data_IF_603306325847
#
_entry.id   IF_603306325847
#
_cell.length_a   1.000
_cell.length_b   1.000
_cell.length_c   1.000
_cell.angle_alpha   90.00
_cell.angle_beta   90.00
_cell.angle_gamma   90.00
#
_symmetry.space_group_name_H-M   'P 1'
#
loop_
_entity.id
_entity.type
_entity.pdbx_description
1 polymer ?
#
# COMPACT_ATOMS: atom_id res chain seq x y z
N UNK A 1 -77.68 0.39 -67.31
CA UNK A 1 -76.79 0.71 -67.94
C UNK A 1 -75.73 2.48 -66.83
N UNK A 2 -75.06 2.42 -66.11
CA UNK A 2 -74.44 3.48 -65.38
C UNK A 2 -73.09 2.29 -65.13
N UNK A 3 -71.98 3.26 -65.30
CA UNK A 3 -70.75 2.68 -65.18
C UNK A 3 -70.31 4.07 -64.03
N UNK A 4 -69.85 3.81 -62.63
CA UNK A 4 -68.38 4.64 -62.21
C UNK A 4 -67.78 3.92 -61.15
N UNK A 5 -66.49 4.19 -61.98
CA UNK A 5 -64.73 4.42 -61.51
C UNK A 5 -65.13 4.28 -60.18
N UNK A 6 -63.82 2.88 -59.87
CA UNK A 6 -63.18 2.85 -58.68
C UNK A 6 -62.26 3.97 -58.13
N UNK A 7 -61.88 4.61 -57.31
CA UNK A 7 -60.80 5.01 -56.96
C UNK A 7 -59.77 4.44 -55.74
N UNK A 8 -58.82 4.05 -56.23
CA UNK A 8 -57.95 3.25 -54.96
C UNK A 8 -56.81 4.80 -54.46
N UNK A 9 -57.13 4.53 -53.22
CA UNK A 9 -56.44 5.43 -52.50
C UNK A 9 -55.02 4.55 -52.43
N UNK A 10 -53.72 5.24 -52.71
CA UNK A 10 -52.36 4.66 -51.98
C UNK A 10 -52.07 5.25 -50.46
N UNK A 11 -52.03 4.25 -49.52
CA UNK A 11 -51.47 5.47 -48.38
C UNK A 11 -49.57 4.72 -48.19
N UNK A 12 -48.89 6.09 -48.67
CA UNK A 12 -47.30 5.77 -48.13
C UNK A 12 -47.56 6.02 -46.63
N UNK A 13 -47.32 5.00 -46.12
CA UNK A 13 -46.38 4.74 -44.90
C UNK A 13 -45.02 5.18 -44.93
N UNK A 14 -44.48 6.34 -44.29
CA UNK A 14 -43.57 6.73 -44.09
C UNK A 14 -43.01 6.48 -42.82
N UNK A 15 -42.38 5.27 -42.90
CA UNK A 15 -41.19 4.73 -41.65
C UNK A 15 -40.04 6.17 -41.29
N UNK A 16 -40.24 6.53 -40.15
CA UNK A 16 -38.92 7.20 -40.10
C UNK A 16 -38.47 6.57 -38.44
N UNK A 17 -37.41 5.57 -39.60
CA UNK A 17 -36.70 4.79 -38.48
C UNK A 17 -35.71 5.91 -37.44
N UNK A 18 -36.09 6.15 -36.25
CA UNK A 18 -34.95 6.72 -35.28
C UNK A 18 -34.11 6.06 -34.96
N UNK A 19 -32.44 6.32 -35.40
CA UNK A 19 -31.29 5.67 -34.93
C UNK A 19 -30.97 6.55 -34.32
N UNK A 20 -31.82 5.73 -32.42
CA UNK A 20 -30.90 6.39 -31.58
C UNK A 20 -29.75 4.97 -30.87
N UNK A 21 -28.44 6.78 -31.36
CA UNK A 21 -27.01 6.26 -30.97
C UNK A 21 -26.63 6.07 -29.50
N UNK A 22 -27.04 4.71 -28.85
CA UNK A 22 -26.43 4.47 -27.77
C UNK A 22 -25.27 4.91 -27.25
N UNK A 23 -24.97 6.10 -26.31
CA UNK A 23 -23.79 6.17 -25.85
C UNK A 23 -23.22 4.69 -25.49
N UNK A 24 -21.81 4.34 -26.52
CA UNK A 24 -20.76 3.50 -25.78
C UNK A 24 -20.47 3.75 -24.31
N UNK A 25 -20.61 3.12 -23.78
CA UNK A 25 -20.17 3.09 -22.26
C UNK A 25 -18.76 3.52 -21.77
N UNK A 26 -18.58 4.82 -21.01
CA UNK A 26 -17.51 5.23 -21.09
C UNK A 26 -16.34 4.04 -20.24
N UNK A 27 -15.36 3.45 -20.93
CA UNK A 27 -14.97 2.69 -20.31
C UNK A 27 -14.26 3.41 -19.09
N UNK A 28 -14.73 2.87 -17.64
CA UNK A 28 -14.70 2.77 -16.83
C UNK A 28 -13.12 2.76 -16.66
N UNK A 29 -12.14 3.85 -16.20
CA UNK A 29 -10.91 3.82 -16.13
C UNK A 29 -10.73 2.94 -15.03
N UNK A 30 -10.02 1.59 -14.68
CA UNK A 30 -9.70 0.73 -13.65
C UNK A 30 -8.78 1.92 -12.32
N UNK A 31 -9.85 2.86 -11.43
CA UNK A 31 -9.33 3.37 -10.54
C UNK A 31 -8.27 2.83 -9.84
N UNK A 32 -7.03 3.14 -9.96
CA UNK A 32 -5.43 2.75 -9.49
C UNK A 32 -5.63 2.94 -7.89
N UNK A 33 -4.94 2.12 -7.44
CA UNK A 33 -4.86 2.03 -5.63
C UNK A 33 -3.34 2.85 -6.01
N UNK A 34 -3.43 2.56 -3.86
CA UNK A 34 -2.19 3.20 -3.77
C UNK A 34 -1.20 2.28 -4.07
N UNK A 35 -0.93 1.04 -4.05
CA UNK A 35 0.17 0.76 -4.74
C UNK A 35 0.47 0.38 -6.23
N UNK A 36 -0.81 1.06 -7.03
CA UNK A 36 -0.54 1.59 -8.43
C UNK A 36 0.61 2.48 -8.33
N UNK A 37 -0.08 3.37 -7.60
CA UNK A 37 0.58 4.71 -7.51
C UNK A 37 2.62 4.21 -7.57
N UNK A 38 2.02 4.19 -5.98
CA UNK A 38 3.77 3.15 -5.27
C UNK A 38 4.53 3.15 -6.33
N UNK A 39 4.06 1.60 -7.27
CA UNK A 39 5.13 1.55 -8.78
C UNK A 39 5.08 1.84 -9.77
N UNK A 40 4.25 3.00 -9.76
CA UNK A 40 4.45 3.90 -11.12
C UNK A 40 5.84 4.72 -10.65
N UNK A 41 5.52 5.35 -9.40
CA UNK A 41 6.73 6.31 -9.23
C UNK A 41 8.02 4.98 -8.73
N UNK A 42 7.97 4.00 -8.47
CA UNK A 42 9.60 3.31 -8.07
C UNK A 42 9.68 2.58 -9.57
N UNK A 43 8.54 2.77 -11.06
CA UNK A 43 9.29 2.29 -11.78
C UNK A 43 10.16 4.15 -12.99
N UNK A 44 9.38 5.04 -12.93
CA UNK A 44 9.45 6.55 -13.21
C UNK A 44 10.02 7.64 -12.78
N UNK A 45 10.45 7.22 -11.32
CA UNK A 45 11.10 8.33 -10.80
C UNK A 45 12.74 8.70 -11.09
N UNK A 46 12.49 9.70 -11.82
CA UNK A 46 13.85 10.49 -12.19
C UNK A 46 15.04 10.60 -11.42
N UNK A 47 14.86 11.57 -9.58
CA UNK A 47 15.09 11.66 -8.81
C UNK A 47 14.43 10.80 -8.07
N UNK A 48 15.03 9.59 -7.09
CA UNK A 48 14.88 8.85 -6.09
C UNK A 48 15.24 8.86 -5.07
N UNK A 49 15.26 9.33 -3.47
CA UNK A 49 16.21 9.76 -2.72
C UNK A 49 15.35 8.76 -1.27
N UNK A 50 16.27 8.32 -0.72
CA UNK A 50 15.35 8.16 1.09
C UNK A 50 15.78 9.06 1.93
N UNK A 51 14.70 9.42 2.32
CA UNK A 51 15.25 11.08 3.25
C UNK A 51 15.26 10.26 5.09
N UNK A 52 16.44 10.76 5.23
CA UNK A 52 16.91 10.31 6.53
C UNK A 52 16.29 11.68 7.64
N UNK A 53 15.64 12.72 7.49
CA UNK A 53 15.23 13.83 8.33
C UNK A 53 13.70 13.08 9.18
N UNK A 54 13.76 13.20 10.41
CA UNK A 54 12.99 13.16 11.22
C UNK A 54 11.76 13.97 10.78
N UNK A 55 11.57 15.34 10.18
CA UNK A 55 10.93 16.49 10.22
C UNK A 55 10.67 17.35 8.59
N UNK A 56 9.36 16.95 8.06
CA UNK A 56 9.58 17.88 6.88
C UNK A 56 9.99 17.69 5.14
N UNK A 57 10.69 16.46 5.32
CA UNK A 57 11.69 16.20 3.94
C UNK A 57 11.07 15.41 3.05
N UNK A 58 9.57 14.75 3.64
CA UNK A 58 8.93 13.56 2.80
C UNK A 58 8.27 14.00 1.87
N UNK A 59 8.05 14.12 0.66
CA UNK A 59 7.50 14.51 -0.89
C UNK A 59 8.07 13.35 -1.83
N UNK A 60 6.70 13.13 -2.69
CA UNK A 60 6.54 12.87 -4.28
C UNK A 60 5.86 13.92 -5.05
N UNK A 61 6.72 14.24 -6.18
CA UNK A 61 5.90 14.82 -7.38
C UNK A 61 5.92 13.85 -8.37
N UNK A 62 4.41 14.01 -9.17
CA UNK A 62 4.17 12.36 -9.63
C UNK A 62 3.99 12.76 -11.32
N UNK A 63 3.63 13.96 -11.81
CA UNK A 63 3.53 14.59 -13.13
C UNK A 63 4.17 15.45 -13.51
N UNK A 64 3.73 16.70 -13.07
CA UNK A 64 4.20 18.09 -13.34
C UNK A 64 5.32 18.44 -12.42
N UNK A 65 6.21 19.02 -13.23
CA UNK A 65 7.53 19.35 -12.23
C UNK A 65 6.73 20.45 -11.99
N UNK A 66 7.57 20.94 -10.48
CA UNK A 66 7.28 21.98 -10.03
C UNK A 66 8.15 23.31 -10.09
N UNK A 67 8.51 24.09 -9.57
CA UNK A 67 9.45 25.23 -9.45
C UNK A 67 10.81 24.45 -8.58
N UNK A 68 10.41 23.66 -7.64
CA UNK A 68 11.58 23.28 -6.86
C UNK A 68 12.07 21.52 -6.88
N UNK A 69 11.25 20.70 -7.88
CA UNK A 69 11.04 19.57 -8.18
C UNK A 69 10.52 19.31 -9.44
N UNK A 70 11.41 18.02 -10.37
CA UNK A 70 10.86 17.75 -11.35
C UNK A 70 9.98 16.77 -11.41
N UNK A 71 9.22 16.31 -12.31
CA UNK A 71 8.30 15.15 -12.75
C UNK A 71 8.99 13.92 -11.93
N UNK A 72 8.13 13.10 -11.34
CA UNK A 72 8.39 11.92 -10.92
C UNK A 72 9.98 11.79 -10.26
N UNK A 73 10.20 13.03 -8.98
CA UNK A 73 10.79 13.20 -8.06
C UNK A 73 10.25 12.52 -6.76
N UNK A 74 11.20 11.95 -5.99
CA UNK A 74 10.99 11.59 -4.34
C UNK A 74 11.96 11.71 -3.46
N UNK A 75 11.44 12.27 -2.71
CA UNK A 75 12.27 12.15 -1.30
C UNK A 75 11.82 11.54 -0.13
N UNK A 76 11.86 9.93 0.29
CA UNK A 76 10.97 9.48 1.46
C UNK A 76 11.59 9.04 2.11
N UNK A 77 10.62 8.12 3.14
CA UNK A 77 11.18 7.00 3.77
C UNK A 77 9.80 6.15 3.93
N UNK A 78 9.98 4.22 3.87
CA UNK A 78 8.84 3.61 4.42
C UNK A 78 7.27 4.41 4.90
N UNK A 79 7.03 4.92 5.83
CA UNK A 79 5.69 5.10 6.18
C UNK A 79 4.89 6.43 5.16
N UNK A 80 6.27 7.19 5.50
CA UNK A 80 5.33 8.64 4.86
C UNK A 80 5.42 7.76 2.82
N UNK A 81 6.41 7.30 2.71
CA UNK A 81 6.14 6.69 1.26
C UNK A 81 4.33 6.06 0.97
N UNK A 82 4.52 5.47 1.94
CA UNK A 82 2.77 4.76 2.15
C UNK A 82 1.51 5.83 2.11
N UNK A 83 2.40 6.70 2.92
CA UNK A 83 0.83 7.59 3.47
C UNK A 83 0.89 8.72 2.15
N UNK A 84 2.04 9.00 1.50
CA UNK A 84 1.87 9.96 0.46
C UNK A 84 1.51 8.91 -1.37
N UNK A 85 1.49 7.92 -1.28
CA UNK A 85 0.69 6.83 -2.35
C UNK A 85 -0.42 6.80 -1.84
N UNK A 86 -1.19 6.68 -0.81
CA UNK A 86 -2.33 6.68 -0.23
C UNK A 86 -2.98 7.61 -0.80
N UNK A 87 -2.34 9.38 -0.22
CA UNK A 87 -3.30 10.57 -0.94
C UNK A 87 -3.46 10.65 -2.38
N UNK A 88 -2.48 10.23 -3.02
CA UNK A 88 -2.12 10.32 -4.22
C UNK A 88 -3.67 9.29 -4.91
N UNK A 89 -3.81 8.25 -4.36
CA UNK A 89 -4.89 7.22 -4.87
C UNK A 89 -6.11 7.80 -4.46
N UNK A 90 -6.37 7.86 -2.88
CA UNK A 90 -7.48 8.73 -2.38
C UNK A 90 -8.41 10.01 -2.77
N UNK A 91 -7.05 10.83 -3.79
CA UNK A 91 -7.55 12.78 -3.28
C UNK A 91 -7.23 13.41 -2.11
N UNK A 92 -6.62 12.35 -1.31
CA UNK A 92 -6.67 13.03 0.35
C UNK A 92 -5.54 14.22 0.75
N UNK A 93 -6.27 15.16 1.37
CA UNK A 93 -5.77 16.11 2.02
C UNK A 93 -4.78 15.82 3.40
N UNK A 94 -4.13 16.45 3.61
CA UNK A 94 -3.78 16.65 4.87
C UNK A 94 -4.44 16.27 6.04
N UNK A 95 -5.72 16.82 5.77
CA UNK A 95 -7.08 17.08 7.16
C UNK A 95 -7.64 15.60 7.08
N UNK A 96 -7.83 15.02 5.98
CA UNK A 96 -8.16 13.72 6.12
C UNK A 96 -7.49 12.81 6.81
N UNK A 97 -6.05 12.75 6.33
CA UNK A 97 -5.47 12.09 7.18
C UNK A 97 -5.14 11.96 8.36
N UNK A 98 -5.35 13.09 8.93
CA UNK A 98 -5.39 13.70 10.29
C UNK A 98 -6.61 13.22 11.06
N UNK A 99 -8.15 13.29 10.53
CA UNK A 99 -9.46 13.16 10.84
C UNK A 99 -9.09 11.32 10.79
N UNK A 100 -8.70 10.42 10.02
CA UNK A 100 -8.58 8.88 10.25
C UNK A 100 -7.93 8.75 11.51
N UNK A 101 -6.88 9.67 11.32
CA UNK A 101 -5.42 9.16 12.15
C UNK A 101 -4.65 9.93 13.11
N UNK A 102 -4.86 11.16 13.41
CA UNK A 102 -4.79 12.18 14.18
C UNK A 102 -3.29 12.59 14.28
N UNK A 103 -2.98 12.51 13.04
CA UNK A 103 -1.74 12.57 12.13
C UNK A 103 -1.66 12.92 10.44
N UNK A 104 -1.30 13.48 10.23
CA UNK A 104 -0.66 14.37 8.61
C UNK A 104 -0.02 13.44 7.94
N UNK A 105 1.36 12.76 8.76
CA UNK A 105 2.27 11.74 8.18
C UNK A 105 2.54 10.62 9.15
N UNK A 106 2.03 9.89 9.89
CA UNK A 106 1.83 8.68 10.63
C UNK A 106 3.06 8.40 10.44
N UNK A 107 4.10 7.46 11.28
CA UNK A 107 5.46 7.05 11.49
C UNK A 107 4.96 5.52 11.37
N UNK A 108 6.02 4.89 11.37
CA UNK A 108 5.70 3.13 10.98
C UNK A 108 5.54 2.59 12.24
N UNK A 109 5.72 3.03 13.22
CA UNK A 109 5.31 2.69 15.00
C UNK A 109 4.04 2.72 14.89
N UNK A 110 3.44 4.38 14.84
CA UNK A 110 2.29 4.52 14.62
C UNK A 110 1.06 3.78 14.15
N UNK A 111 1.46 3.17 12.53
CA UNK A 111 0.34 2.37 12.18
C UNK A 111 0.57 1.50 12.91
N UNK A 112 1.86 0.58 13.12
CA UNK A 112 1.73 -0.59 13.99
C UNK A 112 1.09 -0.81 15.03
N UNK A 113 0.63 0.32 15.73
CA UNK A 113 0.29 0.76 17.12
C UNK A 113 -1.58 0.24 16.72
N UNK A 114 -1.98 1.48 15.49
CA UNK A 114 -3.27 1.12 14.73
C UNK A 114 -3.70 -0.08 14.62
N UNK A 115 -3.02 -1.00 13.83
CA UNK A 115 -2.98 -1.98 13.07
C UNK A 115 -3.14 -3.21 14.10
N UNK A 116 -2.41 -3.28 15.34
CA UNK A 116 -2.65 -4.03 16.65
C UNK A 116 -3.47 -3.74 17.28
N UNK A 117 -4.12 -2.41 17.45
CA UNK A 117 -5.55 -2.27 17.88
C UNK A 117 -6.65 -2.82 16.97
N UNK A 118 -6.58 -3.08 15.51
CA UNK A 118 -7.07 -3.26 14.79
C UNK A 118 -8.08 -4.92 14.60
N UNK A 119 -9.32 -5.17 14.77
CA UNK A 119 -9.75 -6.57 14.79
C UNK A 119 -8.97 -7.36 13.45
N UNK A 120 -9.38 -8.69 13.50
CA UNK A 120 -8.89 -9.34 12.44
C UNK A 120 -9.65 -9.34 11.14
N UNK A 121 -9.39 -9.56 9.91
CA UNK A 121 -9.90 -9.91 8.83
C UNK A 121 -11.25 -10.87 9.11
N UNK A 122 -12.25 -10.84 8.58
CA UNK A 122 -13.79 -10.99 9.05
C UNK A 122 -13.75 -11.31 10.16
N UNK A 123 -13.32 -10.33 11.42
CA UNK A 123 -13.65 -10.21 12.64
C UNK A 123 -15.42 -8.98 12.50
N UNK A 124 -15.88 -8.79 13.52
CA UNK A 124 -16.91 -7.96 13.54
C UNK A 124 -16.25 -7.04 13.83
N UNK A 125 -17.36 -5.49 13.20
CA UNK A 125 -16.93 -4.32 13.03
C UNK A 125 -16.57 -3.53 14.17
N UNK A 126 -15.39 -2.71 14.72
CA UNK A 126 -15.14 -2.43 16.14
C UNK A 126 -15.81 -0.95 16.28
N UNK A 127 -15.80 -0.85 17.78
CA UNK A 127 -16.95 0.27 18.06
C UNK A 127 -16.10 2.21 17.90
N UNK A 128 -14.83 1.76 17.84
CA UNK A 128 -13.56 2.36 16.96
C UNK A 128 -12.83 2.48 15.96
N UNK A 129 -12.90 2.52 14.62
CA UNK A 129 -12.52 2.13 13.25
C UNK A 129 -10.91 3.13 13.19
N UNK A 130 -10.19 1.99 13.40
CA UNK A 130 -8.97 2.29 12.67
C UNK A 130 -8.33 2.62 10.77
N UNK A 131 -9.39 1.59 10.46
CA UNK A 131 -9.51 1.90 8.91
C UNK A 131 -8.70 0.36 8.65
N UNK A 132 -7.93 -0.46 9.59
CA UNK A 132 -7.07 -1.41 9.34
C UNK A 132 -7.64 -2.47 9.45
N UNK A 133 -7.90 -4.09 8.95
CA UNK A 133 -7.94 -5.36 9.29
C UNK A 133 -6.91 -6.46 9.44
N UNK A 134 -6.64 -6.67 10.45
CA UNK A 134 -5.09 -7.41 10.40
C UNK A 134 -5.24 -8.53 9.43
N UNK A 135 -4.27 -8.79 8.65
CA UNK A 135 -3.86 -10.44 7.85
C UNK A 135 -3.35 -11.15 9.11
N UNK A 136 -3.87 -12.03 9.15
CA UNK A 136 -3.58 -13.20 10.37
C UNK A 136 -2.66 -14.64 9.89
N UNK A 137 -2.99 -14.50 8.62
CA UNK A 137 -2.38 -15.78 7.68
C UNK A 137 -1.72 -15.59 6.61
N UNK A 138 -0.66 -16.16 6.02
CA UNK A 138 -0.55 -15.36 4.44
C UNK A 138 -0.92 -15.91 3.08
N UNK A 139 -1.82 -17.10 3.22
CA UNK A 139 -2.72 -17.15 2.09
C UNK A 139 -3.83 -15.93 1.92
N UNK A 140 -4.02 -14.93 3.12
CA UNK A 140 -4.79 -13.62 2.94
C UNK A 140 -4.23 -12.38 2.56
N UNK A 141 -2.96 -12.42 2.04
CA UNK A 141 -2.36 -11.44 1.95
C UNK A 141 -2.27 -10.98 0.25
N UNK A 142 -3.35 -10.17 -0.08
CA UNK A 142 -3.24 -9.59 -1.21
C UNK A 142 -2.27 -8.00 -1.72
N UNK A 143 -2.76 -8.07 -2.84
CA UNK A 143 -1.86 -6.42 -3.20
C UNK A 143 -2.93 -5.42 -2.46
N UNK A 144 -1.89 -4.34 -1.79
CA UNK A 144 -2.96 -3.19 -1.24
C UNK A 144 -2.74 -3.53 0.27
N UNK A 145 -2.91 -4.63 0.40
CA UNK A 145 -2.14 -5.19 1.97
C UNK A 145 -0.43 -4.05 2.44
N UNK A 146 -0.65 -4.24 4.00
CA UNK A 146 0.31 -2.94 4.43
C UNK A 146 0.98 -4.02 4.95
N UNK A 147 2.19 -3.83 5.14
CA UNK A 147 3.02 -4.78 6.18
C UNK A 147 3.83 -3.76 7.10
N UNK A 148 3.90 -3.70 8.35
CA UNK A 148 4.07 -2.84 9.31
C UNK A 148 5.28 -3.67 10.13
N UNK A 149 6.42 -2.98 10.29
CA UNK A 149 7.72 -3.14 11.32
C UNK A 149 7.12 -2.40 12.30
N UNK A 150 6.84 -2.48 13.89
CA UNK A 150 7.07 -1.54 14.74
C UNK A 150 8.38 -1.24 15.36
N UNK A 151 8.19 -0.28 16.17
CA UNK A 151 9.54 0.22 17.10
C UNK A 151 9.97 -0.73 17.77
N UNK A 152 11.33 -1.20 18.20
CA UNK A 152 12.68 -1.50 19.24
C UNK A 152 12.67 -0.84 20.15
N UNK A 153 12.58 -0.93 21.66
CA UNK A 153 13.68 -0.06 22.26
C UNK A 153 14.17 -1.16 23.29
N UNK A 154 15.18 -0.60 23.40
CA UNK A 154 15.90 -1.68 24.85
C UNK A 154 15.70 -0.67 26.26
N UNK A 155 15.25 -1.08 27.32
CA UNK A 155 15.47 -0.67 28.43
C UNK A 155 16.86 -0.48 28.68
N UNK A 156 17.49 0.89 28.85
CA UNK A 156 19.02 0.84 29.46
C UNK A 156 18.78 1.10 31.01
N UNK A 157 19.98 0.50 31.15
CA UNK A 157 20.43 0.23 32.74
C UNK A 157 20.20 1.38 33.42
N UNK A 158 19.63 1.09 34.77
CA UNK A 158 19.62 2.53 35.76
C UNK A 158 21.01 3.06 35.66
N UNK A 159 21.26 3.87 35.29
CA UNK A 159 22.97 4.44 35.15
C UNK A 159 22.55 6.07 35.87
N UNK A 160 22.01 5.94 37.47
CA UNK A 160 22.16 6.95 38.52
C UNK A 160 21.27 8.46 37.59
N UNK A 161 20.90 8.55 36.19
CA UNK A 161 20.67 9.15 35.74
C UNK A 161 19.47 9.59 35.09
N UNK A 162 18.77 8.37 35.25
CA UNK A 162 17.64 7.86 34.83
C UNK A 162 17.38 6.65 33.92
N UNK A 163 15.97 6.02 33.85
CA UNK A 163 16.12 4.96 32.43
C UNK A 163 16.33 5.85 31.19
N UNK A 164 17.21 5.86 30.37
CA UNK A 164 17.03 6.11 28.88
C UNK A 164 16.55 4.84 28.50
N UNK A 165 15.25 5.21 27.83
CA UNK A 165 14.83 4.18 26.83
C UNK A 165 15.48 4.67 25.36
N UNK A 166 16.45 3.83 25.08
CA UNK A 166 16.89 3.79 23.52
C UNK A 166 16.38 3.39 22.53
N UNK A 167 15.87 3.73 21.76
CA UNK A 167 15.19 3.46 20.23
C UNK A 167 16.18 2.79 19.56
N UNK A 168 16.28 1.47 19.79
CA UNK A 168 17.08 0.56 19.00
C UNK A 168 16.56 0.82 17.27
N UNK A 169 15.35 0.60 17.09
CA UNK A 169 14.72 1.05 15.70
C UNK A 169 13.26 1.48 15.31
N UNK A 170 13.20 2.45 14.33
CA UNK A 170 12.14 2.89 14.46
C UNK A 170 10.78 2.55 13.92
N UNK A 171 11.15 0.95 13.13
CA UNK A 171 10.04 0.78 12.79
C UNK A 171 9.76 0.65 11.13
N UNK A 172 9.48 0.02 10.28
CA UNK A 172 9.28 0.03 9.32
C UNK A 172 7.53 -0.11 8.49
N UNK A 173 7.64 0.60 6.94
CA UNK A 173 6.34 0.03 6.89
C UNK A 173 6.09 -0.32 5.24
N UNK A 174 6.07 -0.86 4.78
CA UNK A 174 6.03 -1.41 3.29
C UNK A 174 4.81 -1.66 3.01
N UNK A 175 4.54 -1.45 1.51
CA UNK A 175 2.87 -1.92 0.72
C UNK A 175 3.42 -3.26 0.10
N UNK A 176 2.30 -4.01 0.10
CA UNK A 176 2.09 -5.49 -0.81
C UNK A 176 1.92 -5.58 -1.97
N UNK A 177 1.99 -5.80 -3.02
CA UNK A 177 2.45 -5.61 -4.12
C UNK A 177 1.33 -6.79 -5.17
N UNK A 178 1.49 -7.78 -4.40
CA UNK A 178 0.77 -9.22 -4.62
C UNK A 178 0.68 -9.76 -3.89
N UNK A 179 -0.63 -11.45 -4.58
CA UNK A 179 -0.34 -11.98 -3.15
C UNK A 179 1.07 -12.90 -2.71
N UNK A 180 0.76 -13.57 -1.37
CA UNK A 180 1.79 -14.42 -0.76
C UNK A 180 2.10 -15.65 -1.95
N UNK A 181 3.05 -15.96 -1.85
CA UNK A 181 3.24 -17.18 -3.27
C UNK A 181 3.75 -18.46 -1.98
N UNK A 182 3.86 -19.38 -1.21
CA UNK A 182 4.31 -20.65 -0.83
C UNK A 182 5.60 -20.82 -1.18
N UNK A 183 6.36 -21.04 -0.77
CA UNK A 183 7.93 -21.61 -1.35
C UNK A 183 7.66 -23.22 -1.29
N UNK A 184 8.06 -23.98 -2.03
CA UNK A 184 7.45 -25.30 -2.28
C UNK A 184 8.86 -25.94 -1.79
N UNK A 185 9.96 -24.89 -1.97
CA UNK A 185 11.47 -25.21 -1.45
C UNK A 185 11.74 -23.99 0.03
N UNK A 186 11.70 -24.27 1.13
CA UNK A 186 12.29 -23.58 2.20
C UNK A 186 14.03 -22.97 1.53
N UNK A 187 14.04 -21.63 1.74
CA UNK A 187 15.28 -21.19 1.85
C UNK A 187 15.65 -21.21 3.60
N UNK A 188 17.25 -20.76 3.54
CA UNK A 188 17.39 -20.60 4.96
C UNK A 188 17.15 -19.28 5.50
N UNK A 189 16.71 -18.99 6.81
CA UNK A 189 16.76 -20.03 7.67
C UNK A 189 15.57 -20.97 7.56
N UNK A 190 15.53 -21.84 7.98
CA UNK A 190 14.31 -22.76 8.23
C UNK A 190 14.35 -23.26 9.63
N UNK A 191 12.79 -23.22 10.14
CA UNK A 191 12.00 -23.78 10.90
C UNK A 191 11.48 -24.26 10.92
N UNK A 192 11.55 -25.53 12.13
CA UNK A 192 10.57 -26.70 12.01
C UNK A 192 9.16 -26.35 12.57
N UNK A 193 8.47 -27.00 11.85
CA UNK A 193 6.55 -26.56 11.83
C UNK A 193 6.36 -25.17 11.11
N UNK A 194 7.41 -24.85 10.47
CA UNK A 194 7.06 -23.46 9.96
C UNK A 194 7.06 -24.25 8.45
N UNK A 195 5.88 -22.96 7.55
CA UNK A 195 5.85 -22.77 6.06
C UNK A 195 6.73 -21.44 5.71
N UNK A 196 7.27 -21.00 4.68
CA UNK A 196 7.98 -19.85 4.08
C UNK A 196 6.93 -19.62 2.48
N UNK A 197 6.30 -17.96 2.72
CA UNK A 197 6.11 -17.26 2.17
C UNK A 197 7.08 -16.23 1.15
N UNK A 198 7.07 -16.24 0.14
CA UNK A 198 7.21 -14.98 -0.27
C UNK A 198 6.29 -14.15 -0.66
N UNK A 199 6.56 -12.59 -0.43
CA UNK A 199 5.34 -10.95 -0.63
C UNK A 199 6.11 -10.38 -1.30
N UNK A 200 5.95 -10.46 -2.39
CA UNK A 200 6.34 -8.90 -3.11
C UNK A 200 5.84 -7.98 -2.83
N UNK A 201 6.79 -6.43 -2.71
CA UNK A 201 6.47 -5.30 -1.70
C UNK A 201 7.33 -4.23 -2.81
N UNK A 202 6.66 -3.16 -2.12
CA UNK A 202 7.35 -1.85 -2.56
C UNK A 202 7.14 -0.82 -1.21
N UNK A 203 8.24 -0.41 -1.25
CA UNK A 203 8.84 0.67 0.25
C UNK A 203 9.68 1.59 -0.42
N UNK A 204 9.94 2.76 0.13
CA UNK A 204 11.36 3.57 0.26
C UNK A 204 11.92 3.26 1.77
N UNK A 205 13.52 2.76 1.18
CA UNK A 205 14.49 2.41 2.46
C UNK A 205 16.12 2.62 1.84
N UNK A 206 16.98 2.85 3.43
CA UNK A 206 17.78 3.17 3.11
C UNK A 206 18.77 2.06 2.52
N UNK A 207 18.46 1.24 2.10
CA UNK A 207 19.15 -0.44 1.72
C UNK A 207 18.49 -1.52 1.05
N UNK A 208 18.80 -2.39 0.09
CA UNK A 208 18.02 -3.10 -0.91
C UNK A 208 17.72 -4.40 -0.27
N UNK A 209 16.11 -4.86 -0.08
CA UNK A 209 15.60 -6.03 0.21
C UNK A 209 16.02 -7.73 -0.62
N UNK A 210 17.97 -7.06 -0.76
CA UNK A 210 18.94 -8.18 -0.86
C UNK A 210 19.05 -8.44 -2.61
N UNK A 211 19.99 -8.60 -3.17
CA UNK A 211 20.89 -8.55 -3.93
C UNK A 211 21.03 -9.38 -5.10
N UNK A 212 21.24 -10.81 -4.06
CA UNK A 212 21.84 -12.00 -4.43
C UNK A 212 20.89 -13.23 -5.84
N UNK A 213 19.28 -12.98 -5.27
CA UNK A 213 18.66 -13.35 -6.08
C UNK A 213 18.15 -13.70 -7.28
N UNK A 214 18.90 -13.07 -8.56
CA UNK A 214 17.75 -12.88 -9.98
C UNK A 214 16.56 -12.25 -10.08
N UNK A 215 15.65 -12.81 -10.01
CA UNK A 215 14.35 -12.68 -10.20
C UNK A 215 13.76 -12.07 -9.19
N UNK A 216 14.50 -12.21 -8.01
CA UNK A 216 14.01 -11.81 -6.91
C UNK A 216 14.73 -10.65 -6.29
N UNK A 217 15.73 -10.28 -7.06
CA UNK A 217 17.02 -9.14 -7.03
C UNK A 217 15.92 -7.83 -6.21
N UNK A 218 16.20 -6.96 -5.42
CA UNK A 218 15.47 -5.66 -5.11
C UNK A 218 15.85 -4.72 -6.49
N UNK A 219 15.12 -4.20 -7.20
CA UNK A 219 15.31 -2.71 -7.51
C UNK A 219 16.45 -1.92 -7.66
N UNK A 220 17.23 -1.71 -6.86
CA UNK A 220 17.83 -0.49 -5.96
C UNK A 220 18.84 -1.70 -5.90
N UNK A 221 19.49 -2.85 -6.10
CA UNK A 221 20.90 -3.67 -6.17
C UNK A 221 20.79 -3.35 -7.56
N UNK A 222 21.16 -2.54 -8.29
CA UNK A 222 21.56 -2.20 -9.64
C UNK A 222 22.38 -0.93 -9.59
N UNK A 223 22.16 0.28 -8.37
CA UNK A 223 22.54 1.20 -8.06
C UNK A 223 23.11 1.30 -6.54
N UNK A 224 22.82 0.16 -5.49
CA UNK A 224 23.28 0.12 -4.13
C UNK A 224 22.60 1.09 -3.64
N UNK A 225 22.23 2.38 -4.30
CA UNK A 225 21.24 3.62 -3.67
C UNK A 225 19.71 3.55 -2.67
N UNK A 226 19.88 4.07 -1.99
CA UNK A 226 18.42 4.01 -0.82
C UNK A 226 17.21 5.00 -1.83
N UNK A 227 15.81 4.18 -1.46
CA UNK A 227 14.81 5.20 -2.01
C UNK A 227 13.76 4.41 -2.37
N UNK A 228 13.20 4.56 -3.25
CA UNK A 228 11.92 3.94 -3.96
C UNK A 228 12.02 2.82 -4.50
N UNK A 229 11.69 1.34 -4.36
CA UNK A 229 12.04 0.20 -4.86
C UNK A 229 10.67 -0.67 -4.79
N UNK A 230 10.96 -1.45 -5.43
CA UNK A 230 10.71 -3.38 -5.46
C UNK A 230 11.54 -3.87 -5.01
N UNK A 231 10.98 -5.01 -4.05
CA UNK A 231 11.72 -6.21 -3.88
C UNK A 231 10.97 -7.50 -3.15
N UNK A 232 11.16 -8.11 -2.30
CA UNK A 232 10.40 -9.58 -1.93
C UNK A 232 10.87 -10.00 -0.20
N UNK A 233 10.24 -9.80 0.48
CA UNK A 233 10.35 -10.06 1.75
C UNK A 233 9.69 -11.60 1.81
N UNK A 234 10.13 -12.52 2.92
CA UNK A 234 9.89 -14.00 3.20
C UNK A 234 8.94 -13.69 4.58
N UNK A 235 7.72 -14.04 4.85
CA UNK A 235 6.65 -14.24 6.03
C UNK A 235 7.07 -15.94 6.11
N UNK A 236 7.03 -16.02 7.49
CA UNK A 236 6.97 -17.66 7.76
C UNK A 236 5.69 -17.91 8.49
N UNK A 237 5.03 -18.83 8.83
CA UNK A 237 3.77 -19.12 9.10
C UNK A 237 3.63 -20.83 9.91
N UNK A 238 3.12 -20.76 10.65
CA UNK A 238 2.87 -21.89 11.30
C UNK A 238 2.16 -22.71 10.71
N UNK A 239 3.09 -24.28 10.30
CA UNK A 239 2.77 -25.40 9.37
C UNK A 239 1.37 -26.18 9.64
N UNK A 240 0.52 -25.53 10.29
CA UNK A 240 -0.79 -26.31 10.82
C UNK A 240 -2.06 -25.28 10.78
N UNK A 241 -1.77 -24.17 11.24
CA UNK A 241 -2.72 -22.69 11.43
C UNK A 241 -2.61 -21.59 10.54
N UNK A 242 -1.62 -21.70 9.62
CA UNK A 242 -1.01 -20.74 8.22
C UNK A 242 -0.61 -19.29 9.38
N UNK A 243 -0.89 -19.44 10.51
CA UNK A 243 -0.72 -18.06 11.20
C UNK A 243 0.55 -17.44 11.23
N UNK A 244 0.61 -16.41 11.14
CA UNK A 244 1.61 -15.43 11.08
C UNK A 244 2.86 -15.65 12.17
N UNK A 245 3.94 -16.06 11.95
CA UNK A 245 5.00 -16.15 12.93
C UNK A 245 6.59 -15.47 13.13
N UNK A 246 6.72 -14.88 11.83
CA UNK A 246 8.30 -14.19 11.87
C UNK A 246 8.20 -13.52 10.09
N UNK A 247 9.42 -13.16 9.70
CA UNK A 247 9.80 -12.36 8.43
C UNK A 247 11.10 -12.32 8.47
N UNK A 248 11.52 -12.48 7.22
CA UNK A 248 13.24 -11.87 6.92
C UNK A 248 12.78 -10.59 5.75
N UNK A 249 13.76 -10.23 5.70
CA UNK A 249 13.90 -8.51 4.98
C UNK A 249 14.43 -8.86 3.62
N UNK A 250 14.39 -10.34 3.34
CA UNK A 250 15.03 -10.47 2.19
C UNK A 250 14.80 -12.11 1.23
N UNK A 251 14.04 -12.45 0.15
CA UNK A 251 14.78 -13.64 0.09
C UNK A 251 15.66 -14.77 -0.07
N UNK A 252 16.80 -13.35 0.06
CA UNK A 252 17.92 -14.19 -0.13
C UNK A 252 18.36 -15.21 1.64
N UNK A 253 18.82 -16.37 0.74
CA UNK A 253 19.70 -17.42 2.25
C UNK A 253 20.74 -16.86 3.46
N UNK A 254 20.14 -16.45 4.19
CA UNK A 254 20.86 -16.09 5.15
C UNK A 254 20.29 -17.04 6.97
N UNK A 255 21.50 -16.95 7.69
CA UNK A 255 21.89 -17.46 8.87
C UNK A 255 21.59 -16.52 9.97
N UNK A 256 21.11 -15.40 10.11
CA UNK A 256 20.78 -14.42 10.77
C UNK A 256 19.41 -13.93 10.52
N UNK A 257 18.45 -13.75 9.91
CA UNK A 257 17.88 -12.50 9.28
C UNK A 257 16.42 -12.86 9.72
N UNK A 258 16.14 -13.85 10.48
CA UNK A 258 14.72 -14.24 10.78
C UNK A 258 14.39 -13.57 12.05
N UNK A 259 12.96 -12.70 12.09
CA UNK A 259 12.58 -11.87 13.16
C UNK A 259 11.00 -12.14 13.47
N UNK A 260 11.65 -12.96 14.67
CA UNK A 260 10.37 -13.22 15.29
C UNK A 260 9.66 -11.69 16.10
N UNK A 261 7.99 -11.64 15.82
CA UNK A 261 7.54 -10.77 16.99
C UNK A 261 8.10 -10.41 18.09
N UNK A 262 8.91 -10.98 18.96
CA UNK A 262 9.47 -10.61 19.91
C UNK A 262 10.64 -10.01 20.21
N UNK A 263 11.30 -10.08 18.67
CA UNK A 263 12.97 -9.03 18.30
C UNK A 263 12.20 -8.38 17.72
N UNK A 264 11.13 -8.23 17.10
CA UNK A 264 10.67 -7.14 16.07
C UNK A 264 9.19 -7.25 15.51
N UNK A 265 8.27 -6.39 16.45
CA UNK A 265 7.32 -6.85 16.18
C UNK A 265 6.83 -5.94 14.73
N UNK A 266 5.43 -7.08 14.01
CA UNK A 266 5.42 -6.26 13.05
C UNK A 266 3.89 -6.94 13.21
N UNK A 267 2.93 -6.44 11.88
CA UNK A 267 1.37 -6.69 11.53
C UNK A 267 1.54 -6.45 10.26
N UNK A 268 0.65 -7.48 9.12
CA UNK A 268 0.11 -7.53 8.19
C UNK A 268 -1.56 -6.73 8.48
N UNK A 269 -1.66 -5.56 7.52
CA UNK A 269 -3.36 -5.33 7.33
C UNK A 269 -3.96 -5.03 6.05
N UNK A 270 -5.08 -5.18 6.24
CA UNK A 270 -6.18 -4.54 5.02
C UNK A 270 -6.25 -3.32 5.01
N UNK A 271 -6.03 -2.08 4.08
CA UNK A 271 -7.43 -0.98 4.53
C UNK A 271 -8.75 -1.59 4.50
N UNK A 272 -9.93 -0.80 4.78
CA UNK A 272 -11.11 -0.93 5.13
C UNK A 272 -12.03 0.25 5.24
N UNK A 273 -12.50 0.70 4.69
CA UNK A 273 -13.56 1.38 5.13
C UNK A 273 -13.15 2.77 5.17
N UNK A 274 -12.31 3.52 4.33
CA UNK A 274 -11.66 4.31 3.96
C UNK A 274 -13.04 5.43 3.45
N UNK A 275 -13.21 6.58 4.24
CA UNK A 275 -13.94 7.70 3.79
C UNK A 275 -13.52 8.16 2.87
N UNK A 276 -14.98 8.93 2.59
CA UNK A 276 -14.25 9.88 0.89
C UNK A 276 -13.82 11.28 1.47
N UNK A 277 -12.97 11.65 0.38
CA UNK A 277 -12.12 12.82 0.84
C UNK A 277 -13.13 14.04 0.95
N UNK A 278 -12.68 14.96 1.79
CA UNK A 278 -13.46 15.93 2.34
C UNK A 278 -13.25 17.19 0.68
N UNK A 279 -14.48 17.54 1.04
CA UNK A 279 -14.68 18.66 -0.51
C UNK A 279 -14.07 19.73 -0.12
N UNK A 280 -13.30 19.75 -1.51
CA UNK A 280 -12.39 21.15 -1.65
C UNK A 280 -13.03 22.20 -1.96
N UNK A 281 -14.28 21.92 -2.36
CA UNK A 281 -15.21 23.09 -2.39
C UNK A 281 -15.86 23.88 -1.38
N UNK A 282 -15.45 25.39 -1.35
CA UNK A 282 -15.80 26.05 -0.12
C UNK A 282 -17.54 25.78 0.44
N UNK A 283 -18.45 25.88 1.59
CA UNK A 283 -19.59 25.72 1.58
C UNK A 283 -19.94 26.73 0.46
N UNK A 284 -21.60 26.91 0.24
CA UNK A 284 -22.16 27.72 0.02
C UNK A 284 -22.27 28.89 0.60
N UNK A 285 -22.55 30.14 -0.15
CA UNK A 285 -22.54 31.09 1.06
C UNK A 285 -23.77 31.36 1.23
N UNK A 286 -23.74 32.04 2.45
CA UNK A 286 -25.25 32.15 3.58
C UNK A 286 -25.94 33.05 2.77
N UNK A 287 -26.76 32.42 2.87
CA UNK A 287 -28.61 33.15 1.88
C UNK A 287 -28.44 34.24 2.34
#
# INVERSE_FOLDING_TARGET
MSRRTTSLAVASLAAASFVTFDPAPASAQVQKDHVDYALEIAENAVVNEWSSSTEGGCYINWEEPSETHPAWSASTKAACFFTLSLRKAMGYSPADLYNMWDSTSPTSDYYFQLISMSPALGAPTPWVETHFRRVTKAVDIQKGDVLVVGLVRENGDEDGDGIRDEVLYSGHTVMITGPAVELTRQIMPRYSGTKQYMVPIVDSTNSPHGCDLGEYSDSRCATGEGGIGVGYMRVYTDSSTDILLGYTWSLTSSLKSYESPSKQPYRIARLVKLPPPESTEPPPPPP
#
